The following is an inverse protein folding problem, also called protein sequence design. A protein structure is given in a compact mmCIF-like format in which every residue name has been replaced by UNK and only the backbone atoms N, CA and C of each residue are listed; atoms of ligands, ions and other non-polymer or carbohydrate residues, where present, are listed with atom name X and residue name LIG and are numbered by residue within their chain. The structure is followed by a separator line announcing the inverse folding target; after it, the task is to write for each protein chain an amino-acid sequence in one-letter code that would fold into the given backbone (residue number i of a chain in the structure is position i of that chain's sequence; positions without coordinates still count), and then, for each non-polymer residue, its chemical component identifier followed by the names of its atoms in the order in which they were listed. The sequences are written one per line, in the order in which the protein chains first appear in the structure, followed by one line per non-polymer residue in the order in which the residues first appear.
data_IF_036559290002
#
_entry.id   IF_036559290002
#
_cell.length_a   1.000
_cell.length_b   1.000
_cell.length_c   1.000
_cell.angle_alpha   90.00
_cell.angle_beta   90.00
_cell.angle_gamma   90.00
#
_symmetry.space_group_name_H-M   'P 1'
#
loop_
_entity.id
_entity.type
_entity.pdbx_description
1 polymer ?
#
# COMPACT_ATOMS: atom_id res chain seq x y z
N UNK A 1 -9.02 -46.97 32.78
CA UNK A 1 -9.77 -46.31 32.00
C UNK A 1 -9.08 -44.99 31.48
N UNK A 2 -8.42 -43.70 31.08
CA UNK A 2 -7.78 -42.25 31.23
C UNK A 2 -6.84 -41.78 30.32
N UNK A 3 -6.42 -42.37 29.43
CA UNK A 3 -5.68 -41.52 28.60
C UNK A 3 -6.27 -41.47 26.77
N UNK A 4 -7.39 -42.06 26.41
CA UNK A 4 -7.81 -42.01 25.71
C UNK A 4 -8.54 -40.00 25.43
N UNK A 5 -9.21 -39.68 26.51
CA UNK A 5 -10.30 -38.30 26.40
C UNK A 5 -9.72 -37.14 26.32
N UNK A 6 -8.02 -37.33 26.70
CA UNK A 6 -7.12 -36.50 26.57
C UNK A 6 -6.77 -35.79 25.65
N UNK A 7 -6.00 -36.71 24.52
CA UNK A 7 -5.57 -36.71 23.20
C UNK A 7 -6.86 -36.02 22.39
N UNK A 8 -8.24 -36.12 22.34
CA UNK A 8 -9.14 -35.72 21.82
C UNK A 8 -9.26 -34.43 21.99
N UNK A 9 -9.48 -33.66 22.99
CA UNK A 9 -9.15 -32.56 23.86
C UNK A 9 -8.30 -31.48 23.34
N UNK A 10 -7.28 -32.29 22.86
CA UNK A 10 -5.68 -31.63 22.62
C UNK A 10 -6.03 -31.29 20.95
N UNK A 11 -6.41 -32.57 20.32
CA UNK A 11 -6.41 -32.59 19.02
C UNK A 11 -7.65 -31.53 17.83
N UNK A 12 -8.89 -31.22 19.40
CA UNK A 12 -9.52 -30.24 18.47
C UNK A 12 -9.07 -28.61 19.33
N UNK A 13 -8.15 -28.77 20.16
CA UNK A 13 -8.00 -27.17 20.49
C UNK A 13 -6.99 -27.21 19.54
N UNK A 14 -6.06 -27.83 19.16
CA UNK A 14 -4.96 -27.70 17.69
C UNK A 14 -5.74 -26.97 16.07
N UNK A 15 -7.16 -27.76 16.13
CA UNK A 15 -8.12 -27.77 14.65
C UNK A 15 -8.47 -26.33 14.90
N UNK A 16 -9.35 -25.98 15.94
CA UNK A 16 -9.26 -24.21 16.43
C UNK A 16 -8.62 -23.46 15.94
N UNK A 17 -7.04 -23.55 16.36
CA UNK A 17 -6.04 -22.50 15.59
C UNK A 17 -5.50 -22.79 15.19
N UNK A 18 -5.35 -23.68 13.91
CA UNK A 18 -4.45 -24.06 12.89
C UNK A 18 -5.35 -23.55 11.88
N UNK A 19 -6.86 -23.76 11.49
CA UNK A 19 -7.73 -23.69 10.70
C UNK A 19 -7.37 -22.15 10.38
N UNK A 20 -8.25 -21.60 11.85
CA UNK A 20 -7.78 -19.75 11.34
C UNK A 20 -6.23 -19.07 11.11
N UNK A 21 -5.80 -19.99 11.52
CA UNK A 21 -4.12 -19.46 11.41
C UNK A 21 -3.64 -19.86 10.03
N UNK A 22 -4.26 -21.01 9.41
CA UNK A 22 -4.38 -21.08 7.75
C UNK A 22 -4.92 -20.01 7.09
N UNK A 23 -6.44 -19.95 7.62
CA UNK A 23 -7.37 -18.92 6.84
C UNK A 23 -6.46 -17.43 6.62
N UNK A 24 -5.87 -17.02 7.87
CA UNK A 24 -5.74 -15.77 7.98
C UNK A 24 -3.91 -15.61 6.96
N UNK A 25 -3.42 -16.56 7.27
CA UNK A 25 -2.12 -16.65 5.99
C UNK A 25 -2.91 -16.36 4.24
N UNK A 26 -3.62 -17.30 4.17
CA UNK A 26 -4.29 -17.41 2.95
C UNK A 26 -5.04 -15.83 2.54
N UNK A 27 -5.60 -15.01 3.33
CA UNK A 27 -5.87 -13.99 2.91
C UNK A 27 -4.74 -13.03 2.76
N UNK A 28 -3.31 -12.80 3.54
CA UNK A 28 -2.33 -12.18 3.53
C UNK A 28 -1.38 -12.62 2.02
N UNK A 29 -1.55 -13.80 1.71
CA UNK A 29 -0.62 -14.60 0.55
C UNK A 29 -0.52 -13.69 -0.23
N UNK A 30 -1.54 -13.35 -0.76
CA UNK A 30 -1.25 -11.98 -1.86
C UNK A 30 -0.80 -10.97 -2.05
N UNK A 31 -0.94 -10.50 -0.64
CA UNK A 31 0.49 -9.49 -0.25
C UNK A 31 1.23 -9.76 -0.07
N UNK A 32 1.92 -10.60 0.15
CA UNK A 32 3.37 -11.17 0.63
C UNK A 32 3.59 -11.46 -0.79
N UNK A 33 2.90 -12.13 -1.60
CA UNK A 33 3.78 -12.41 -3.03
C UNK A 33 4.09 -11.12 -3.52
N UNK A 34 3.44 -9.91 -3.97
CA UNK A 34 3.51 -8.99 -4.78
C UNK A 34 4.36 -7.86 -4.18
N UNK A 35 4.48 -8.10 -2.71
CA UNK A 35 5.59 -6.96 -2.25
C UNK A 35 6.90 -7.25 -2.68
N UNK A 36 6.95 -8.69 -3.45
CA UNK A 36 8.18 -8.94 -3.94
C UNK A 36 8.32 -8.94 -5.15
N UNK A 37 7.19 -8.23 -6.21
CA UNK A 37 7.42 -7.72 -7.50
C UNK A 37 8.54 -6.72 -7.70
N UNK A 38 8.96 -6.48 -8.59
CA UNK A 38 10.02 -5.96 -9.56
C UNK A 38 9.15 -4.82 -10.35
N UNK A 39 9.53 -3.08 -9.67
CA UNK A 39 8.93 -2.05 -10.20
C UNK A 39 9.09 -2.19 -11.68
N UNK A 40 7.57 -1.14 -11.54
CA UNK A 40 7.02 -1.48 -13.22
C UNK A 40 7.52 -0.26 -13.66
N UNK A 41 6.58 0.16 -14.91
CA UNK A 41 7.14 1.80 -15.48
C UNK A 41 5.58 2.41 -15.08
N UNK A 42 5.37 3.36 -15.49
CA UNK A 42 4.09 4.31 -14.51
C UNK A 42 2.74 3.54 -15.43
N UNK A 43 3.00 3.29 -16.65
CA UNK A 43 1.81 2.96 -17.56
C UNK A 43 1.37 1.61 -17.29
N UNK A 44 1.92 0.46 -17.33
CA UNK A 44 2.19 -1.08 -16.60
C UNK A 44 1.09 -0.81 -14.74
N UNK A 45 1.49 0.22 -14.03
CA UNK A 45 0.70 0.20 -13.10
C UNK A 45 -0.80 1.07 -13.12
N UNK A 46 -0.78 2.21 -13.85
CA UNK A 46 -2.45 3.08 -14.31
C UNK A 46 -2.77 1.80 -15.18
N UNK A 47 -2.50 1.00 -16.41
CA UNK A 47 -3.39 -0.24 -16.65
C UNK A 47 -3.79 -0.95 -15.62
N UNK A 48 -3.41 -0.58 -14.79
CA UNK A 48 -4.21 -1.89 -13.88
C UNK A 48 -4.64 -1.24 -12.56
N UNK A 49 -4.79 -0.07 -12.50
CA UNK A 49 -5.78 0.93 -11.66
C UNK A 49 -7.06 0.43 -11.45
N UNK A 50 -8.36 -0.09 -10.68
CA UNK A 50 -9.19 -0.21 -10.65
C UNK A 50 -9.68 -1.38 -10.77
N UNK A 51 -8.86 -2.73 -11.37
CA UNK A 51 -8.73 -3.78 -11.65
C UNK A 51 -8.48 -5.00 -10.44
N UNK A 52 -9.44 -4.21 -9.32
CA UNK A 52 -9.37 -5.11 -7.72
C UNK A 52 -8.45 -6.28 -7.78
N UNK A 53 -7.29 -6.35 -8.34
CA UNK A 53 -6.17 -7.31 -7.77
C UNK A 53 -5.92 -7.81 -6.66
N UNK A 54 -5.88 -8.95 -6.24
CA UNK A 54 -5.10 -9.26 -4.83
C UNK A 54 -4.17 -8.99 -5.21
N UNK A 55 -3.67 -8.53 -3.75
CA UNK A 55 -2.49 -7.96 -2.65
C UNK A 55 -2.18 -6.65 -3.63
N UNK A 56 -2.73 -6.20 -4.24
CA UNK A 56 -3.22 -4.85 -4.62
C UNK A 56 -3.86 -4.23 -4.06
N UNK A 57 -3.54 -3.00 -4.61
CA UNK A 57 -4.40 -1.63 -3.85
C UNK A 57 -4.20 -0.35 -4.79
N UNK A 58 -5.35 0.25 -4.95
CA UNK A 58 -5.10 1.84 -6.25
C UNK A 58 -4.81 2.73 -5.09
N UNK A 59 -3.26 3.27 -5.55
CA UNK A 59 -3.03 4.18 -5.14
C UNK A 59 -2.74 5.68 -5.56
N UNK A 60 -3.19 6.37 -5.17
CA UNK A 60 -3.14 7.97 -5.69
C UNK A 60 -1.92 8.88 -5.91
N UNK A 61 -0.86 8.94 -7.05
CA UNK A 61 0.49 9.61 -6.53
C UNK A 61 0.20 10.64 -5.90
N UNK A 62 -0.70 11.46 -6.12
CA UNK A 62 -1.02 12.98 -5.31
C UNK A 62 -2.19 12.48 -4.37
N UNK A 63 -1.75 12.36 -3.16
CA UNK A 63 -2.64 11.70 -2.32
C UNK A 63 -3.72 12.45 -1.92
N UNK A 64 -5.01 11.72 -2.24
CA UNK A 64 -6.27 12.42 -2.34
C UNK A 64 -6.91 13.48 -0.97
N UNK A 65 -6.27 13.11 0.05
CA UNK A 65 -6.62 13.94 1.13
C UNK A 65 -5.60 15.48 1.28
N UNK A 66 -4.68 14.90 0.72
CA UNK A 66 -3.44 16.27 0.46
C UNK A 66 -4.16 17.19 -0.49
N UNK A 67 -4.15 16.74 -2.15
CA UNK A 67 -4.60 17.23 -3.53
C UNK A 67 -5.72 18.01 -3.08
N UNK A 68 -7.16 17.54 -2.14
CA UNK A 68 -8.06 18.30 -1.68
C UNK A 68 -7.95 19.88 -0.83
N UNK A 69 -6.86 19.48 -0.20
CA UNK A 69 -6.48 20.64 1.20
C UNK A 69 -5.93 21.23 0.66
N UNK A 70 -5.19 21.36 -0.28
CA UNK A 70 -4.62 22.00 -1.40
C UNK A 70 -5.20 23.00 -2.80
N UNK A 71 -6.84 22.23 -2.41
CA UNK A 71 -7.48 22.97 -3.84
C UNK A 71 -7.37 22.79 -4.61
N UNK A 72 -6.41 21.36 -5.09
CA UNK A 72 -6.35 20.75 -6.63
C UNK A 72 -8.48 20.19 -7.50
N UNK A 73 -8.51 20.17 -8.20
CA UNK A 73 -9.61 19.84 -9.17
C UNK A 73 -9.76 18.05 -9.05
N UNK A 74 -10.73 17.65 -8.76
CA UNK A 74 -11.44 16.32 -8.97
C UNK A 74 -10.76 15.67 -10.02
N UNK A 75 -10.82 16.01 -10.89
CA UNK A 75 -10.09 15.70 -12.59
C UNK A 75 -8.45 15.48 -12.65
N UNK A 76 -7.87 16.23 -11.64
CA UNK A 76 -6.57 15.68 -11.46
C UNK A 76 -6.38 14.72 -10.62
N UNK A 77 -7.46 14.98 -9.43
CA UNK A 77 -7.08 13.89 -8.05
C UNK A 77 -7.94 12.50 -8.48
N UNK A 78 -9.08 12.24 -8.80
CA UNK A 78 -9.13 10.68 -9.14
C UNK A 78 -8.80 10.50 -10.75
N UNK A 79 -8.31 11.22 -11.38
CA UNK A 79 -7.69 11.74 -13.10
C UNK A 79 -7.10 9.76 -13.15
N UNK A 80 -7.33 9.14 -14.24
CA UNK A 80 -6.37 7.95 -14.51
C UNK A 80 -5.07 8.09 -14.46
N UNK A 81 -4.68 9.33 -14.75
CA UNK A 81 -2.93 9.99 -14.93
C UNK A 81 -2.95 9.42 -13.36
N UNK A 82 -2.99 10.31 -12.47
CA UNK A 82 -3.08 9.87 -10.73
C UNK A 82 -3.26 9.33 -9.68
N UNK A 83 -3.99 7.68 -10.78
CA UNK A 83 -4.43 6.46 -9.97
C UNK A 83 -3.45 5.16 -10.08
N UNK A 84 -2.78 4.37 -9.75
CA UNK A 84 -1.85 3.60 -9.88
C UNK A 84 -2.65 2.03 -9.01
N UNK A 85 -2.39 0.90 -9.66
CA UNK A 85 -2.51 -0.33 -8.87
C UNK A 85 -1.03 -0.79 -8.30
N UNK A 86 -0.56 -0.65 -6.95
CA UNK A 86 0.47 -1.06 -6.04
C UNK A 86 0.35 -2.28 -5.18
N UNK A 87 1.48 -2.60 -4.67
CA UNK A 87 1.42 -3.74 -3.86
C UNK A 87 0.86 -3.20 -2.30
N UNK A 88 -0.42 -3.89 -2.00
CA UNK A 88 -0.75 -3.26 -0.26
C UNK A 88 0.26 -3.35 0.36
N UNK A 89 1.54 -3.75 0.84
CA UNK A 89 2.24 -3.88 1.85
C UNK A 89 2.90 -2.53 0.79
N UNK A 90 3.62 -2.08 0.27
CA UNK A 90 3.96 -1.42 -0.38
C UNK A 90 3.41 0.04 -0.64
N UNK A 91 1.77 0.19 -0.57
CA UNK A 91 1.47 0.93 -0.70
C UNK A 91 1.06 1.83 0.46
N UNK A 92 1.38 0.80 1.82
CA UNK A 92 1.16 1.14 3.46
C UNK A 92 2.84 1.54 3.74
N UNK A 93 4.02 1.25 3.19
CA UNK A 93 5.08 1.81 3.29
C UNK A 93 5.06 3.49 2.70
N UNK A 94 5.00 3.45 1.89
CA UNK A 94 4.57 4.91 0.67
C UNK A 94 3.73 6.08 1.89
N UNK A 95 2.80 5.68 2.16
CA UNK A 95 1.47 6.15 3.07
C UNK A 95 2.11 6.50 4.50
N UNK A 96 3.21 6.02 4.89
CA UNK A 96 4.10 6.02 6.60
C UNK A 96 5.12 7.10 6.08
N UNK A 97 5.64 6.47 4.99
CA UNK A 97 6.90 7.76 4.41
C UNK A 97 6.15 9.50 4.57
N UNK A 98 5.59 9.17 3.83
CA UNK A 98 4.74 10.48 4.38
C UNK A 98 4.31 11.37 5.50
N UNK A 99 4.06 10.53 6.32
CA UNK A 99 3.64 10.73 7.60
C UNK A 99 5.48 10.99 8.47
N UNK A 100 6.66 10.47 8.12
CA UNK A 100 7.93 10.19 8.73
C UNK A 100 8.94 11.30 8.45
N UNK A 101 9.05 12.71 9.53
CA UNK A 101 10.19 13.66 9.09
C UNK A 101 11.93 12.89 8.37
N UNK A 102 12.01 13.39 7.36
CA UNK A 102 13.02 13.33 7.00
C UNK A 102 14.25 14.19 6.35
N UNK A 103 15.53 14.16 6.29
CA UNK A 103 16.43 15.22 5.82
C UNK A 103 16.15 15.92 4.58
N UNK A 104 15.66 15.26 3.39
CA UNK A 104 15.41 16.00 2.04
C UNK A 104 14.39 16.82 2.32
N UNK A 105 13.45 17.10 3.12
CA UNK A 105 12.42 18.17 2.99
C UNK A 105 13.18 19.04 4.71
N UNK A 106 14.07 18.97 4.76
CA UNK A 106 14.49 19.71 6.29
C UNK A 106 14.02 19.37 7.54
N UNK A 107 13.99 17.90 7.93
CA UNK A 107 13.45 17.36 9.10
C UNK A 107 11.86 17.58 8.98
N UNK A 108 11.07 18.11 7.80
CA UNK A 108 9.86 17.74 8.42
C UNK A 108 9.26 16.57 7.31
N UNK A 109 8.06 16.40 7.28
CA UNK A 109 7.63 15.18 6.23
C UNK A 109 6.61 15.93 5.08
N UNK A 110 7.10 14.58 4.20
CA UNK A 110 6.70 15.19 2.79
C UNK A 110 5.22 15.66 2.64
N UNK A 111 4.49 15.51 3.58
CA UNK A 111 3.12 16.06 3.47
C UNK A 111 2.99 17.72 4.07
N UNK A 112 3.90 17.90 5.25
CA UNK A 112 4.09 19.41 5.61
C UNK A 112 5.51 20.46 4.67
N UNK A 113 6.25 19.57 3.97
CA UNK A 113 7.18 20.34 2.86
C UNK A 113 6.17 20.07 1.42
N UNK A 114 5.17 19.62 1.42
CA UNK A 114 4.22 20.00 -0.11
C UNK A 114 2.81 20.85 0.40
N UNK A 115 3.01 21.71 1.26
CA UNK A 115 1.59 22.48 1.88
C UNK A 115 2.15 23.57 0.67
N UNK A 116 0.80 24.38 0.22
CA UNK A 116 1.50 25.74 -0.85
C UNK A 116 2.11 24.94 -2.06
N UNK A 117 2.52 24.18 -2.45
CA UNK A 117 3.08 23.69 -3.90
C UNK A 117 2.17 23.38 -4.63
N UNK A 118 2.51 23.18 -5.87
CA UNK A 118 1.66 22.97 -6.96
C UNK A 118 1.89 21.57 -7.54
N UNK A 119 0.49 21.39 -8.44
CA UNK A 119 0.68 19.85 -8.73
C UNK A 119 1.41 18.94 -9.09
N UNK A 120 2.33 19.64 -9.94
CA UNK A 120 3.63 18.91 -10.48
C UNK A 120 4.73 18.73 -9.72
N UNK A 121 4.96 19.46 -8.58
CA UNK A 121 5.67 18.98 -7.29
C UNK A 121 4.91 17.88 -6.50
N UNK A 122 3.79 18.09 -6.06
CA UNK A 122 3.32 16.94 -5.49
C UNK A 122 3.38 15.62 -6.24
N UNK A 123 3.57 15.49 -7.70
CA UNK A 123 3.78 14.40 -8.57
C UNK A 123 4.67 14.11 -8.79
N UNK A 124 5.93 15.32 -8.42
CA UNK A 124 7.40 14.25 -8.65
C UNK A 124 7.65 14.01 -7.21
N UNK A 125 7.54 14.37 -6.06
CA UNK A 125 7.33 13.95 -4.88
C UNK A 125 6.70 12.14 -4.60
N UNK A 126 5.25 12.16 -5.38
CA UNK A 126 4.60 10.84 -5.33
C UNK A 126 5.48 10.00 -6.31
N UNK A 127 6.01 10.19 -7.22
CA UNK A 127 6.92 9.12 -8.33
C UNK A 127 8.36 9.44 -7.33
N UNK A 128 8.74 10.24 -6.92
CA UNK A 128 9.84 9.80 -6.07
C UNK A 128 9.81 8.36 -4.97
N UNK A 129 8.83 8.81 -4.01
CA UNK A 129 8.11 7.96 -3.44
C UNK A 129 8.19 6.56 -3.50
N UNK A 130 7.29 6.64 -5.01
CA UNK A 130 7.11 4.87 -5.36
C UNK A 130 8.73 4.64 -6.12
N UNK A 131 9.39 5.38 -6.30
CA UNK A 131 10.82 4.84 -6.98
C UNK A 131 11.29 4.15 -5.88
N UNK A 132 11.20 4.98 -4.51
CA UNK A 132 12.07 4.91 -3.29
C UNK A 132 11.69 3.29 -2.75
N UNK A 133 10.53 3.18 -2.94
CA UNK A 133 9.57 1.79 -2.74
C UNK A 133 9.47 0.80 -3.36
N UNK A 134 10.46 0.94 -4.72
CA UNK A 134 10.83 -0.22 -5.93
C UNK A 134 9.23 -0.69 -6.12
N UNK A 135 8.38 0.16 -6.34
CA UNK A 135 7.89 -0.14 -7.26
C UNK A 135 7.44 1.19 -8.09
N UNK A 136 7.55 1.81 -8.84
CA UNK A 136 7.71 2.65 -9.93
C UNK A 136 9.48 2.36 -10.38
N UNK A 137 9.73 1.86 -11.22
CA UNK A 137 11.35 2.36 -12.00
C UNK A 137 11.88 3.59 -12.85
#
# INVERSE_FOLDING_TARGET
MSLRSSQWREALAWSFAIIPACLQLHTKYSSITSYQDAPKTLSELQQNAGKRRQGYEDHHIVEQGAGRHEGFSRSQIDGADNVVSVPTYKHHEITGWYNKPNKNFGMQTPRSYLRGKDWSEHVRIGHEAMRTFKVLK
#
